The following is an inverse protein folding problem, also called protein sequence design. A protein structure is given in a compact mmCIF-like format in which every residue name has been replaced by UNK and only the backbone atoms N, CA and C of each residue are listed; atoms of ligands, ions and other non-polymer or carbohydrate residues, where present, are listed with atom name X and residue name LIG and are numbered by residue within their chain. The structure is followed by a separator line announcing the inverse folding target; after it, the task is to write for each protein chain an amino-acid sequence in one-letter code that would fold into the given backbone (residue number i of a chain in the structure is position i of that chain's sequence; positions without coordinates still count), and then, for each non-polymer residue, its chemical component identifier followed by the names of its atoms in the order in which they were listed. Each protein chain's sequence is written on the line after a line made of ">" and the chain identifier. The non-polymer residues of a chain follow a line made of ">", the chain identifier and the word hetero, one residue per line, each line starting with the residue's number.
data_IF_243220069275
#
_entry.id   IF_243220069275
#
_cell.length_a   1.000
_cell.length_b   1.000
_cell.length_c   1.000
_cell.angle_alpha   90.00
_cell.angle_beta   90.00
_cell.angle_gamma   90.00
#
_symmetry.space_group_name_H-M   'P 1'
#
loop_
_entity.id
_entity.type
_entity.pdbx_description
1 polymer ?
#
# COMPACT_ATOMS: atom_id res chain seq x y z
N UNK A 1 -21.05 -18.72 13.69
CA UNK A 1 -20.88 -17.13 13.13
C UNK A 1 -22.69 -16.74 12.98
N UNK A 2 -23.10 -17.47 11.78
CA UNK A 2 -24.90 -17.06 11.90
C UNK A 2 -25.43 -17.95 13.11
N UNK A 3 -25.16 -18.72 13.13
CA UNK A 3 -26.10 -19.36 14.63
C UNK A 3 -25.78 -18.44 16.05
N UNK A 4 -24.96 -17.95 16.00
CA UNK A 4 -24.45 -16.80 17.11
C UNK A 4 -25.65 -15.40 16.75
N UNK A 5 -26.11 -15.64 15.90
CA UNK A 5 -26.50 -13.88 15.42
C UNK A 5 -25.69 -13.22 14.77
N UNK A 6 -24.54 -13.25 14.35
CA UNK A 6 -23.94 -12.54 13.42
C UNK A 6 -23.31 -12.46 12.53
N UNK A 7 -23.95 -11.19 11.64
CA UNK A 7 -23.50 -11.05 10.23
C UNK A 7 -21.71 -10.64 10.20
N UNK A 8 -21.49 -11.94 9.22
CA UNK A 8 -20.26 -11.16 8.35
C UNK A 8 -20.18 -10.91 6.90
N UNK A 9 -19.72 -9.57 6.82
CA UNK A 9 -19.29 -8.95 5.80
C UNK A 9 -18.45 -8.23 5.04
N UNK A 10 -17.45 -8.86 5.65
CA UNK A 10 -15.76 -8.82 5.57
C UNK A 10 -14.90 -10.24 6.31
N UNK A 11 -13.82 -9.97 5.50
CA UNK A 11 -13.01 -11.44 6.26
C UNK A 11 -11.38 -10.26 5.66
N UNK A 12 -10.18 -10.52 6.20
CA UNK A 12 -9.65 -9.60 6.12
C UNK A 12 -8.47 -10.84 6.62
N UNK A 13 -7.27 -11.08 5.34
CA UNK A 13 -6.75 -12.22 5.09
C UNK A 13 -5.17 -11.29 4.93
N UNK A 14 -3.54 -11.82 5.00
CA UNK A 14 -2.67 -11.73 3.97
C UNK A 14 -2.76 -12.61 2.50
N UNK A 15 -1.49 -11.79 2.35
CA UNK A 15 -1.70 -12.24 0.50
C UNK A 15 -0.72 -13.42 0.41
N UNK A 16 -0.75 -14.47 1.47
CA UNK A 16 -0.09 -15.57 1.63
C UNK A 16 -0.44 -16.65 0.09
N UNK A 17 0.07 -17.48 -0.78
CA UNK A 17 -0.30 -18.24 -1.25
C UNK A 17 -1.97 -18.57 -1.63
N UNK A 18 -2.03 -19.58 -0.33
CA UNK A 18 -3.12 -20.09 0.51
C UNK A 18 -4.29 -19.50 0.70
N UNK A 19 -4.17 -18.13 0.67
CA UNK A 19 -5.17 -17.28 1.26
C UNK A 19 -5.29 -16.71 -0.70
N UNK A 20 -5.01 -16.08 -1.16
CA UNK A 20 -5.23 -15.67 -2.62
C UNK A 20 -5.64 -17.11 -3.15
N UNK A 21 -5.05 -18.32 -3.18
CA UNK A 21 -5.77 -19.37 -3.73
C UNK A 21 -7.42 -19.69 -3.37
N UNK A 22 -7.48 -19.58 -2.18
CA UNK A 22 -9.02 -19.66 -1.64
C UNK A 22 -10.16 -18.62 -1.82
N UNK A 23 -9.57 -17.25 -1.69
CA UNK A 23 -10.32 -16.28 -2.33
C UNK A 23 -10.70 -16.06 -3.66
N UNK A 24 -9.69 -16.95 -4.82
CA UNK A 24 -10.05 -16.92 -5.75
C UNK A 24 -11.12 -18.19 -6.62
N UNK A 25 -10.65 -18.92 -5.69
CA UNK A 25 -12.06 -20.21 -5.62
C UNK A 25 -13.13 -20.04 -5.30
N UNK A 26 -13.65 -19.01 -4.07
CA UNK A 26 -14.58 -18.73 -3.54
C UNK A 26 -15.19 -17.55 -4.63
N UNK A 27 -14.54 -16.92 -5.16
CA UNK A 27 -14.67 -15.49 -6.22
C UNK A 27 -15.29 -16.09 -7.56
N UNK A 28 -14.58 -17.22 -8.08
CA UNK A 28 -14.69 -17.98 -9.54
C UNK A 28 -16.21 -19.49 -9.10
N UNK A 29 -16.63 -19.71 -7.68
CA UNK A 29 -17.30 -20.60 -7.73
C UNK A 29 -19.00 -19.55 -7.63
N UNK A 30 -18.47 -18.25 -6.83
CA UNK A 30 -19.79 -17.13 -6.82
C UNK A 30 -20.02 -17.12 -8.60
N UNK A 31 -19.16 -16.69 -9.35
CA UNK A 31 -19.36 -16.05 -10.52
C UNK A 31 -19.77 -16.98 -11.57
N UNK A 32 -19.29 -18.46 -11.40
CA UNK A 32 -20.02 -19.48 -12.08
C UNK A 32 -21.38 -19.71 -11.30
N UNK A 33 -22.33 -19.58 -10.22
CA UNK A 33 -23.14 -19.75 -9.81
C UNK A 33 -24.01 -19.23 -10.80
N UNK A 34 -23.59 -17.39 -11.14
CA UNK A 34 -24.04 -16.75 -11.53
C UNK A 34 -24.89 -16.77 -12.86
N UNK A 35 -23.62 -17.26 -13.77
CA UNK A 35 -23.27 -17.59 -14.85
C UNK A 35 -24.39 -18.55 -15.43
N UNK A 36 -24.61 -20.00 -14.35
CA UNK A 36 -25.47 -20.62 -14.49
C UNK A 36 -26.86 -20.62 -13.96
N UNK A 37 -27.36 -19.70 -13.74
CA UNK A 37 -28.43 -18.75 -13.43
C UNK A 37 -28.84 -18.09 -14.67
N UNK A 38 -27.78 -17.65 -15.39
CA UNK A 38 -28.10 -16.41 -16.80
C UNK A 38 -28.39 -15.10 -16.24
N UNK A 39 -27.61 -15.03 -14.81
CA UNK A 39 -27.94 -13.40 -14.40
C UNK A 39 -26.09 -12.99 -14.40
N UNK A 40 -26.63 -11.36 -14.03
CA UNK A 40 -24.97 -10.79 -13.82
C UNK A 40 -24.73 -10.72 -12.42
N UNK A 41 -23.31 -10.87 -12.23
CA UNK A 41 -23.06 -10.89 -10.76
C UNK A 41 -22.36 -9.51 -10.73
N UNK A 42 -23.20 -9.03 -10.21
CA UNK A 42 -22.77 -7.23 -8.99
C UNK A 42 -21.39 -7.70 -8.24
N UNK A 43 -21.56 -8.09 -7.57
CA UNK A 43 -20.88 -8.54 -5.93
C UNK A 43 -19.00 -8.03 -6.41
N UNK A 44 -18.45 -7.40 -5.58
CA UNK A 44 -17.50 -7.14 -4.80
C UNK A 44 -16.76 -8.38 -4.15
N UNK A 45 -17.55 -9.00 -4.14
CA UNK A 45 -16.92 -10.84 -2.83
C UNK A 45 -17.75 -11.81 -3.44
N UNK A 46 -17.58 -12.81 -2.48
CA UNK A 46 -17.76 -13.76 -2.93
C UNK A 46 -19.15 -14.36 -1.69
N UNK A 47 -20.20 -15.38 -2.37
CA UNK A 47 -21.63 -15.44 -1.40
C UNK A 47 -21.02 -16.38 -0.72
N UNK A 48 -21.24 -16.93 0.83
CA UNK A 48 -21.79 -17.37 1.27
C UNK A 48 -22.83 -17.34 1.91
N UNK A 49 -23.97 -18.60 1.44
CA UNK A 49 -25.31 -18.51 2.26
C UNK A 49 -26.23 -17.66 1.65
N UNK A 50 -26.08 -16.84 0.28
CA UNK A 50 -26.51 -16.02 -0.15
C UNK A 50 -26.15 -14.72 0.42
N UNK A 51 -25.47 -14.54 0.97
CA UNK A 51 -24.69 -13.43 2.06
C UNK A 51 -23.23 -12.45 1.00
N UNK A 52 -23.21 -11.52 0.69
CA UNK A 52 -21.91 -11.33 0.60
C UNK A 52 -20.94 -10.92 1.63
N UNK A 53 -20.01 -11.35 1.25
CA UNK A 53 -18.58 -11.37 2.28
C UNK A 53 -17.46 -10.61 1.01
N UNK A 54 -16.93 -9.68 1.55
CA UNK A 54 -15.88 -9.11 0.68
C UNK A 54 -14.58 -8.95 1.48
N UNK A 55 -13.28 -9.72 0.75
CA UNK A 55 -12.16 -9.80 1.28
C UNK A 55 -11.54 -9.28 1.25
N UNK A 56 -10.83 -8.75 2.30
CA UNK A 56 -10.06 -7.55 2.49
C UNK A 56 -8.74 -8.36 2.27
N UNK A 57 -7.33 -7.86 1.46
CA UNK A 57 -6.14 -8.08 1.60
C UNK A 57 -5.09 -6.46 2.41
N UNK A 58 -4.28 -6.74 3.19
CA UNK A 58 -3.78 -5.83 2.96
C UNK A 58 -2.75 -5.48 2.21
N UNK A 59 -3.12 -4.55 1.51
CA UNK A 59 -2.54 -3.69 -0.01
C UNK A 59 -1.07 -3.22 0.92
N UNK A 60 -0.60 -2.71 2.01
CA UNK A 60 0.88 -2.16 2.13
C UNK A 60 1.87 -2.89 2.03
N UNK A 61 1.44 -4.18 2.95
CA UNK A 61 2.37 -5.41 2.82
C UNK A 61 2.09 -6.01 1.76
N UNK A 62 1.42 -6.48 0.96
CA UNK A 62 1.45 -6.51 -0.98
C UNK A 62 2.28 -5.64 -2.01
N UNK A 63 2.37 -4.31 -1.21
CA UNK A 63 3.08 -3.10 -2.52
C UNK A 63 4.40 -3.62 -1.77
N UNK A 64 4.69 -3.68 -0.91
CA UNK A 64 5.91 -4.04 -0.39
C UNK A 64 6.56 -4.85 -0.22
N UNK A 65 5.87 -6.24 -0.65
CA UNK A 65 6.15 -7.28 -0.95
C UNK A 65 6.84 -7.55 -2.91
N UNK A 66 6.12 -6.83 -2.94
CA UNK A 66 6.86 -6.85 -4.47
C UNK A 66 7.35 -5.90 -4.92
N UNK A 67 7.62 -4.59 -4.28
CA UNK A 67 8.40 -3.62 -4.48
C UNK A 67 10.02 -4.32 -4.13
N UNK A 68 9.54 -5.23 -3.24
CA UNK A 68 11.64 -5.68 -2.85
C UNK A 68 11.83 -6.69 -3.84
N UNK A 69 11.26 -7.13 -5.14
CA UNK A 69 11.65 -7.70 -5.76
C UNK A 69 11.52 -7.16 -7.76
N UNK A 70 10.50 -6.08 -7.87
CA UNK A 70 10.25 -5.39 -8.65
C UNK A 70 10.02 -4.28 -8.50
N UNK A 71 10.15 -3.34 -10.28
CA UNK A 71 10.14 -1.72 -9.82
C UNK A 71 8.47 -1.54 -9.73
N UNK A 72 7.85 -0.98 -9.61
CA UNK A 72 6.21 -0.23 -9.51
C UNK A 72 6.36 0.71 -10.12
N UNK A 73 5.58 0.07 -11.66
CA UNK A 73 5.04 1.37 -12.32
C UNK A 73 3.54 2.28 -12.11
N UNK A 74 3.40 3.17 -12.03
CA UNK A 74 2.02 3.42 -11.49
C UNK A 74 1.86 4.86 -11.95
N UNK A 75 0.83 5.22 -12.03
CA UNK A 75 0.20 6.74 -12.75
C UNK A 75 -0.60 7.51 -11.84
N UNK A 76 0.05 8.40 -11.86
CA UNK A 76 -0.75 9.30 -10.46
C UNK A 76 -0.76 11.05 -10.75
N UNK A 77 -2.05 11.44 -10.59
CA UNK A 77 -2.28 12.59 -11.34
C UNK A 77 -1.83 12.65 -13.14
N UNK A 78 -2.19 11.86 -13.91
CA UNK A 78 -1.67 11.25 -15.57
C UNK A 78 -0.65 11.28 -15.57
N UNK A 79 0.33 11.64 -14.85
CA UNK A 79 1.91 11.49 -14.84
C UNK A 79 2.61 9.77 -14.55
N UNK A 80 2.73 9.22 -15.53
CA UNK A 80 3.72 7.85 -15.62
C UNK A 80 4.85 7.88 -14.48
N UNK A 81 4.95 6.96 -13.60
CA UNK A 81 6.09 6.84 -12.77
C UNK A 81 6.96 5.59 -12.13
N UNK A 82 7.71 5.44 -11.73
CA UNK A 82 8.54 4.25 -11.19
C UNK A 82 9.04 4.20 -9.73
N UNK A 83 8.42 3.72 -9.24
CA UNK A 83 8.43 3.73 -7.43
C UNK A 83 9.96 2.77 -7.50
N UNK A 84 11.03 2.64 -6.86
CA UNK A 84 11.95 1.61 -6.55
C UNK A 84 12.46 1.18 -5.17
N UNK A 85 12.07 -0.15 -4.98
CA UNK A 85 12.66 -0.72 -3.15
C UNK A 85 14.49 0.24 -2.97
N UNK A 86 15.20 0.12 -4.03
CA UNK A 86 16.38 0.57 -4.12
C UNK A 86 16.59 1.96 -3.62
N UNK A 87 15.55 2.79 -4.07
CA UNK A 87 16.06 4.28 -3.52
C UNK A 87 15.98 4.57 -1.93
N UNK A 88 14.57 3.39 -1.20
CA UNK A 88 14.52 3.46 0.13
C UNK A 88 15.51 2.98 0.95
N UNK A 89 16.10 1.74 0.20
CA UNK A 89 17.70 1.16 0.92
C UNK A 89 18.55 2.37 0.93
N UNK A 90 18.78 2.97 -0.43
CA UNK A 90 19.70 4.23 -0.69
C UNK A 90 19.52 5.44 0.62
N UNK A 91 18.76 5.55 0.62
CA UNK A 91 18.08 6.69 2.08
C UNK A 91 18.58 5.79 2.84
N UNK A 92 18.04 5.01 3.80
CA UNK A 92 18.58 4.36 4.76
C UNK A 92 19.78 4.21 5.33
N UNK A 93 20.50 3.77 4.36
CA UNK A 93 22.00 3.68 4.16
C UNK A 93 22.70 5.07 4.44
N UNK A 94 21.98 5.97 3.86
CA UNK A 94 22.78 7.38 4.13
C UNK A 94 22.50 7.92 5.24
N UNK A 95 21.24 7.78 5.42
CA UNK A 95 20.72 8.62 6.68
C UNK A 95 21.10 7.89 7.87
N UNK A 96 21.71 6.59 7.86
CA UNK A 96 22.40 5.66 9.07
C UNK A 96 23.73 6.03 9.31
N UNK A 97 24.19 7.10 8.36
CA UNK A 97 25.50 7.42 8.07
C UNK A 97 25.46 9.02 9.03
N UNK A 98 24.63 9.65 8.83
CA UNK A 98 24.34 11.35 9.05
C UNK A 98 24.57 11.25 10.38
N UNK A 99 25.38 12.86 10.54
CA UNK A 99 25.13 12.72 12.33
C UNK A 99 23.76 12.82 13.02
N UNK A 100 22.76 13.25 12.26
CA UNK A 100 21.33 13.42 12.56
C UNK A 100 20.33 12.49 11.45
N UNK A 101 19.95 11.66 12.00
CA UNK A 101 19.03 10.63 11.21
C UNK A 101 17.45 11.55 11.07
N UNK A 102 16.92 11.83 9.79
CA UNK A 102 15.99 11.91 9.73
C UNK A 102 14.75 10.66 9.96
N UNK A 103 15.09 9.32 9.79
CA UNK A 103 14.59 8.42 9.97
C UNK A 103 14.60 7.54 11.20
N UNK A 104 14.33 7.84 12.40
CA UNK A 104 14.93 7.25 13.28
C UNK A 104 14.22 5.74 13.60
N UNK A 105 12.80 5.57 13.68
CA UNK A 105 12.14 5.11 13.76
C UNK A 105 12.77 3.27 12.73
N UNK A 106 13.70 3.52 11.69
CA UNK A 106 13.94 2.75 10.85
C UNK A 106 14.97 2.03 11.13
N UNK A 107 15.37 0.06 11.10
CA UNK A 107 16.50 -0.20 10.90
C UNK A 107 16.21 -1.65 10.07
N UNK A 108 17.21 -2.14 10.29
CA UNK A 108 17.66 -3.03 9.19
C UNK A 108 16.17 -4.14 8.92
N UNK A 109 15.39 -4.61 9.76
CA UNK A 109 14.31 -5.30 9.88
C UNK A 109 13.14 -4.19 8.54
N UNK A 110 13.45 -3.28 8.44
CA UNK A 110 12.36 -2.84 7.95
C UNK A 110 12.63 -2.48 6.69
N UNK A 111 14.22 -2.34 6.07
CA UNK A 111 14.81 -1.72 4.92
C UNK A 111 15.20 -3.03 4.26
N UNK A 112 16.25 -3.49 4.80
CA UNK A 112 17.26 -4.33 4.14
C UNK A 112 16.34 -6.06 4.09
N UNK A 113 16.56 -6.36 2.43
CA UNK A 113 16.20 -7.49 2.15
C UNK A 113 15.80 -8.52 3.02
N UNK A 114 17.08 -9.09 3.24
CA UNK A 114 17.98 -9.94 3.64
C UNK A 114 17.65 -10.53 5.36
N UNK A 115 17.31 -9.07 6.12
CA UNK A 115 16.68 -9.15 7.58
C UNK A 115 15.60 -8.69 7.68
N UNK A 116 14.62 -8.41 6.30
CA UNK A 116 13.24 -7.58 6.39
C UNK A 116 12.00 -8.51 7.29
N UNK A 117 11.61 -8.23 8.67
CA UNK A 117 10.31 -8.52 9.04
C UNK A 117 8.88 -8.72 8.04
N UNK A 118 9.07 -9.40 6.83
CA UNK A 118 7.65 -9.47 6.35
C UNK A 118 6.73 -9.64 6.93
N UNK A 119 6.24 -10.19 7.87
CA UNK A 119 4.61 -10.30 8.12
C UNK A 119 4.59 -9.65 8.93
N UNK A 120 5.35 -8.25 9.79
CA UNK A 120 5.21 -7.11 10.49
C UNK A 120 4.64 -5.82 9.65
N UNK A 121 3.33 -6.21 9.99
CA UNK A 121 2.83 -4.92 9.59
C UNK A 121 3.45 -3.08 9.69
N UNK A 122 3.00 -3.28 11.42
CA UNK A 122 4.30 -2.15 11.86
C UNK A 122 5.40 -1.91 11.11
N UNK A 123 6.50 -2.68 10.55
CA UNK A 123 7.71 -2.33 9.86
C UNK A 123 6.74 -1.42 8.42
N UNK A 124 6.38 -2.41 7.64
CA UNK A 124 6.05 -1.91 6.45
C UNK A 124 5.09 0.07 6.43
N UNK A 125 4.41 -0.01 7.17
CA UNK A 125 3.63 1.25 7.68
C UNK A 125 4.97 2.39 8.22
N UNK A 126 6.08 2.08 8.48
CA UNK A 126 6.76 3.23 8.79
C UNK A 126 7.97 3.48 7.67
N UNK A 127 7.86 2.02 6.93
CA UNK A 127 8.91 2.60 5.60
C UNK A 127 8.00 3.25 4.58
N UNK A 128 6.59 2.69 4.57
CA UNK A 128 5.52 4.35 4.28
C UNK A 128 4.97 5.55 4.48
N UNK A 129 5.81 5.72 5.58
CA UNK A 129 5.63 7.09 6.53
C UNK A 129 5.83 8.32 5.46
N UNK A 130 5.21 9.85 5.71
CA UNK A 130 5.59 10.87 4.82
C UNK A 130 6.92 11.31 5.31
N UNK A 131 7.48 11.15 6.75
CA UNK A 131 8.95 11.02 6.54
C UNK A 131 9.71 10.71 6.24
N UNK A 132 9.71 9.64 5.62
CA UNK A 132 10.43 8.82 4.86
C UNK A 132 10.20 9.67 3.41
N UNK A 133 9.19 10.03 2.74
CA UNK A 133 9.11 10.33 1.35
C UNK A 133 9.63 11.47 1.94
N UNK A 134 9.70 12.35 3.12
CA UNK A 134 10.19 13.99 3.11
C UNK A 134 11.44 13.76 2.90
N UNK A 135 12.08 12.23 3.99
CA UNK A 135 13.75 12.26 3.62
C UNK A 135 14.22 12.12 2.59
N UNK A 136 13.75 11.73 1.61
CA UNK A 136 14.03 11.19 -0.05
C UNK A 136 14.07 12.75 -0.72
N UNK A 137 12.53 13.55 -0.44
CA UNK A 137 12.61 14.65 -0.86
C UNK A 137 13.88 15.59 -0.52
N UNK A 138 14.01 15.87 0.79
CA UNK A 138 15.24 16.46 1.24
C UNK A 138 16.76 16.40 0.93
N UNK A 139 16.99 14.56 1.18
CA UNK A 139 18.05 14.32 0.25
C UNK A 139 18.48 14.27 -1.17
N UNK A 140 17.38 14.85 -1.47
CA UNK A 140 17.86 15.53 -3.30
C UNK A 140 17.94 16.88 -3.23
N UNK A 141 17.20 17.36 -2.35
CA UNK A 141 17.35 19.22 -2.80
C UNK A 141 18.29 19.59 -1.74
N UNK A 142 18.93 19.34 -0.99
CA UNK A 142 19.88 19.93 0.34
C UNK A 142 21.19 19.44 0.24
N UNK A 143 21.33 18.20 -0.59
CA UNK A 143 22.65 17.46 -0.68
C UNK A 143 22.89 16.65 0.73
N UNK A 144 21.89 16.77 2.00
CA UNK A 144 22.00 16.67 3.33
C UNK A 144 22.85 15.11 3.69
N UNK A 145 22.90 14.19 2.32
CA UNK A 145 22.70 12.81 2.18
C UNK A 145 24.42 12.35 1.38
N UNK A 146 25.78 11.93 2.36
CA UNK A 146 26.71 11.70 1.71
C UNK A 146 26.91 10.68 0.05
N UNK A 147 25.61 10.57 -0.09
CA UNK A 147 25.90 9.90 -1.07
C UNK A 147 24.57 9.79 -1.70
N UNK A 148 24.24 11.11 -2.74
CA UNK A 148 23.31 11.68 -3.58
C UNK A 148 22.30 10.40 -3.90
N UNK A 149 20.96 10.98 -3.72
CA UNK A 149 19.98 9.95 -4.33
C UNK A 149 19.85 10.28 -5.57
N UNK A 150 19.98 9.47 -6.49
CA UNK A 150 19.02 9.58 -7.68
C UNK A 150 17.79 10.26 -8.23
N UNK A 151 18.03 11.49 -9.35
CA UNK A 151 16.45 12.26 -9.31
C UNK A 151 15.54 11.61 -9.64
N UNK A 152 15.14 10.05 -10.22
CA UNK A 152 14.35 8.89 -9.98
C UNK A 152 13.48 8.59 -8.66
N UNK A 153 14.60 8.97 -7.73
CA UNK A 153 13.78 8.93 -6.07
C UNK A 153 12.76 9.66 -5.76
N UNK A 154 12.58 10.22 -6.71
CA UNK A 154 11.27 11.82 -6.31
C UNK A 154 10.21 10.77 -6.46
N UNK A 155 9.94 9.98 -7.74
CA UNK A 155 9.00 9.09 -7.44
C UNK A 155 8.47 7.71 -7.09
N UNK A 156 9.96 7.53 -6.15
CA UNK A 156 9.38 7.04 -4.71
C UNK A 156 8.75 7.60 -3.22
N UNK A 157 9.52 8.63 -3.49
CA UNK A 157 9.03 9.47 -2.61
C UNK A 157 7.28 9.84 -2.82
N UNK A 158 7.13 10.47 -3.95
CA UNK A 158 5.42 11.07 -4.33
C UNK A 158 4.79 8.94 -3.96
N UNK A 159 5.23 7.80 -4.50
CA UNK A 159 4.53 6.80 -4.31
C UNK A 159 4.51 6.96 -2.94
N UNK A 160 5.21 6.71 -1.85
CA UNK A 160 5.09 6.34 -0.17
C UNK A 160 4.48 7.58 0.18
N UNK A 161 4.26 8.98 -0.28
CA UNK A 161 3.25 9.80 0.58
C UNK A 161 1.96 9.62 0.00
N UNK A 162 1.69 9.05 -1.20
CA UNK A 162 0.78 8.50 -1.38
C UNK A 162 0.04 7.57 -0.73
N UNK A 163 0.66 6.45 -0.29
CA UNK A 163 0.76 5.46 0.16
C UNK A 163 0.16 5.73 2.08
N UNK A 164 1.28 7.02 2.61
CA UNK A 164 0.34 7.31 4.02
C UNK A 164 -0.74 7.64 3.92
N UNK A 165 -1.03 8.62 3.13
CA UNK A 165 -2.55 9.60 2.47
C UNK A 165 -3.41 8.27 2.77
N UNK A 166 -3.03 7.15 1.80
CA UNK A 166 -4.34 6.21 1.58
C UNK A 166 -4.32 5.29 2.91
N UNK A 167 -3.18 4.94 3.34
CA UNK A 167 -3.36 4.24 4.90
C UNK A 167 -4.04 5.07 5.72
N UNK A 168 -3.72 6.39 6.13
CA UNK A 168 -4.29 7.07 7.17
C UNK A 168 -5.89 7.30 7.43
N UNK A 169 -6.48 7.16 5.76
CA UNK A 169 -7.65 7.07 5.45
C UNK A 169 -8.68 5.97 5.68
N UNK A 170 -7.86 5.02 6.13
CA UNK A 170 -8.60 3.93 6.45
C UNK A 170 -7.80 3.26 7.88
N UNK A 171 -7.83 3.96 8.37
CA UNK A 171 -6.84 3.38 9.56
C UNK A 171 -6.67 4.37 10.74
N UNK A 172 -7.64 5.23 10.22
CA UNK A 172 -7.78 6.44 11.74
C UNK A 172 -8.95 5.79 12.63
N UNK A 173 -8.50 6.08 14.05
CA UNK A 173 -9.45 6.00 15.06
C UNK A 173 -10.01 7.24 15.99
N UNK A 174 -9.59 8.42 14.56
CA UNK A 174 -10.23 10.05 15.69
C UNK A 174 -11.28 10.07 14.63
N UNK A 175 -11.97 10.81 15.26
CA UNK A 175 -13.46 11.24 14.78
C UNK A 175 -12.94 12.96 14.30
N UNK A 176 -11.82 13.64 14.31
CA UNK A 176 -11.36 14.84 13.95
C UNK A 176 -10.12 14.54 13.34
N UNK A 177 -9.46 15.25 12.22
CA UNK A 177 -8.44 15.41 11.37
C UNK A 177 -7.66 15.94 12.68
N UNK A 178 -6.45 15.88 12.05
CA UNK A 178 -5.37 16.99 12.59
C UNK A 178 -4.36 17.77 11.80
N UNK A 179 -3.76 18.82 11.91
CA UNK A 179 -3.32 19.67 11.07
C UNK A 179 -1.92 19.02 10.20
N UNK A 180 -1.50 18.48 9.04
CA UNK A 180 -1.08 17.74 7.87
C UNK A 180 -1.32 16.58 8.27
N UNK A 181 -2.44 15.96 8.33
CA UNK A 181 -3.40 14.50 8.03
C UNK A 181 -4.52 14.75 7.97
N UNK A 182 -5.10 15.60 7.16
CA UNK A 182 -6.47 15.91 6.58
C UNK A 182 -7.47 14.53 6.76
N UNK A 183 -6.58 13.63 5.90
CA UNK A 183 -7.66 12.36 5.85
C UNK A 183 -7.36 11.49 6.82
N UNK A 184 -7.05 11.59 8.14
CA UNK A 184 -6.78 10.60 9.21
C UNK A 184 -8.06 10.70 10.19
N UNK A 185 -9.15 11.12 10.18
CA UNK A 185 -10.76 11.09 11.01
C UNK A 185 -11.69 10.39 10.11
N UNK A 186 -12.89 10.16 10.85
CA UNK A 186 -13.65 9.73 10.30
C UNK A 186 -14.11 10.29 9.15
N UNK A 187 -14.78 9.39 8.51
CA UNK A 187 -15.59 9.80 6.97
C UNK A 187 -16.94 10.36 7.19
N UNK A 188 -16.92 12.01 7.15
CA UNK A 188 -17.93 12.65 7.24
C UNK A 188 -18.44 13.31 5.93
N UNK A 189 -19.68 13.30 5.33
CA UNK A 189 -20.59 13.92 4.47
C UNK A 189 -19.21 15.52 3.60
N UNK A 190 -18.59 16.15 4.80
CA UNK A 190 -17.91 17.50 4.40
C UNK A 190 -16.47 17.07 4.18
N UNK A 191 -16.14 15.66 4.43
CA UNK A 191 -14.57 15.39 4.42
C UNK A 191 -14.34 15.11 3.18
N UNK A 192 -12.64 15.04 2.90
CA UNK A 192 -12.48 14.74 1.10
C UNK A 192 -11.96 13.69 1.22
N UNK A 193 -12.65 12.55 1.90
CA UNK A 193 -11.98 11.02 1.50
C UNK A 193 -12.92 10.37 0.18
N UNK A 194 -14.54 11.01 -0.10
CA UNK A 194 -14.73 10.46 -1.36
C UNK A 194 -13.50 10.80 -2.55
N UNK A 195 -13.16 11.85 -2.91
CA UNK A 195 -12.53 12.51 -3.59
C UNK A 195 -10.96 12.01 -3.95
N UNK A 196 -10.64 11.89 -2.78
CA UNK A 196 -9.52 10.81 -2.58
C UNK A 196 -9.74 9.50 -2.62
N UNK A 197 -10.46 8.77 -2.57
CA UNK A 197 -10.81 7.37 -3.25
C UNK A 197 -10.68 7.82 -4.59
N UNK A 198 -11.68 7.91 -5.40
CA UNK A 198 -11.72 8.17 -6.95
C UNK A 198 -10.50 8.02 -7.32
N UNK A 199 -9.65 9.11 -6.61
CA UNK A 199 -8.19 9.41 -6.64
C UNK A 199 -7.61 8.18 -6.78
N UNK A 200 -7.21 7.72 -5.64
CA UNK A 200 -6.62 6.60 -5.11
C UNK A 200 -7.12 5.02 -5.72
N UNK A 201 -8.30 4.65 -6.24
CA UNK A 201 -8.71 3.89 -7.31
C UNK A 201 -8.45 3.73 -8.23
N UNK A 202 -7.93 4.99 -9.39
CA UNK A 202 -7.56 5.17 -10.03
C UNK A 202 -6.21 5.50 -10.44
N UNK A 203 -5.28 5.26 -9.29
CA UNK A 203 -3.97 5.54 -9.07
C UNK A 203 -3.62 3.87 -9.06
N UNK A 204 -3.97 2.95 -7.77
CA UNK A 204 -4.21 1.92 -7.86
C UNK A 204 -4.25 0.44 -8.72
N UNK A 205 -5.40 1.11 -9.47
CA UNK A 205 -5.69 0.06 -11.21
C UNK A 205 -4.55 0.15 -11.62
N UNK A 206 -3.59 1.19 -11.94
CA UNK A 206 -2.66 1.62 -12.62
C UNK A 206 -1.21 0.90 -12.47
N UNK A 207 -1.31 0.40 -10.92
CA UNK A 207 -0.11 -0.36 -10.16
C UNK A 207 0.29 -1.66 -11.14
N UNK A 208 1.51 -1.82 -11.91
CA UNK A 208 2.06 -2.78 -12.53
C UNK A 208 3.74 -2.96 -11.75
N UNK A 209 3.65 -4.37 -11.34
CA UNK A 209 5.10 -4.69 -10.84
C UNK A 209 6.08 -5.61 -11.57
N UNK A 210 7.02 -4.75 -12.45
CA UNK A 210 7.90 -5.15 -13.42
C UNK A 210 9.20 -5.32 -12.78
N UNK A 211 9.87 -6.61 -13.54
CA UNK A 211 11.17 -6.94 -13.12
C UNK A 211 12.19 -5.88 -13.40
N UNK A 212 13.08 -5.53 -12.60
CA UNK A 212 14.12 -4.51 -13.26
C UNK A 212 14.57 -5.21 -14.44
N UNK A 213 14.65 -4.30 -15.12
CA UNK A 213 15.95 -5.02 -16.56
C UNK A 213 17.21 -5.19 -16.35
N UNK A 214 17.14 -6.45 -16.43
CA UNK A 214 18.72 -7.14 -15.86
C UNK A 214 19.41 -6.63 -17.75
N UNK A 215 19.85 -5.57 -17.33
CA UNK A 215 21.30 -5.42 -18.14
C UNK A 215 22.20 -6.17 -18.49
N UNK A 216 21.79 -7.23 -19.65
CA UNK A 216 22.98 -7.70 -20.42
C UNK A 216 23.67 -6.93 -21.43
#
# INVERSE_FOLDING_TARGET
>A
MEECGLNVVATVCDQGSANVAAIRSLLDDTTQSFVRKKEENRHFGFLVNNKEIVPLLNLLKGIRNNMLTKDLHFTLNNIKRVAKWEHIEKLYIADRMAPFQMCPMLNDSHVIRGRLNKMKVKCCTQVFSKAVATAIVKGLTLGTLDKPLEPASVDTAILIFFLDDLFDNINSSKQFSTPGKPLKSAVLSTSGHTAFWEKAIRAVSTMKFRCPKMFG
#
